data_IF_744364786718
#
_entry.id   IF_744364786718
#
_cell.length_a   1.000
_cell.length_b   1.000
_cell.length_c   1.000
_cell.angle_alpha   90.00
_cell.angle_beta   90.00
_cell.angle_gamma   90.00
#
_symmetry.space_group_name_H-M   'P 1'
#
loop_
_entity.id
_entity.type
_entity.pdbx_description
1 polymer ?
#
# COMPACT_ATOMS: atom_id res chain seq x y z
N UNK A 1 -2.76 -7.53 34.32
CA UNK A 1 -2.32 -8.23 34.48
C UNK A 1 -1.75 -8.49 32.72
N UNK A 2 -1.80 -7.70 31.68
CA UNK A 2 -1.62 -7.93 30.58
C UNK A 2 -0.08 -9.16 30.38
N UNK A 3 -1.03 -10.44 30.61
CA UNK A 3 0.75 -11.33 30.78
C UNK A 3 1.80 -11.31 29.65
N UNK A 4 2.94 -11.64 29.92
CA UNK A 4 4.20 -11.99 29.00
C UNK A 4 4.05 -12.47 27.20
N UNK A 5 2.79 -11.85 26.57
CA UNK A 5 2.95 -11.90 25.48
C UNK A 5 3.67 -10.71 24.45
N UNK A 6 4.25 -11.41 23.61
CA UNK A 6 5.31 -10.88 22.90
C UNK A 6 4.56 -10.79 21.70
N UNK A 7 4.00 -9.39 21.34
CA UNK A 7 3.69 -8.85 20.00
C UNK A 7 5.20 -8.93 18.48
N UNK A 8 4.87 -9.81 17.72
CA UNK A 8 6.14 -9.33 16.34
C UNK A 8 5.13 -8.44 15.67
N UNK A 9 5.95 -7.26 15.34
CA UNK A 9 5.58 -6.71 13.93
C UNK A 9 6.29 -7.10 13.11
N UNK A 10 6.24 -7.41 11.97
CA UNK A 10 6.61 -7.71 10.67
C UNK A 10 6.40 -5.95 9.74
N UNK A 11 7.75 -5.83 9.57
CA UNK A 11 7.85 -4.72 8.37
C UNK A 11 8.50 -5.53 7.31
N UNK A 12 9.13 -4.39 5.91
CA UNK A 12 9.98 -4.69 4.99
C UNK A 12 9.80 -3.07 4.22
N UNK A 13 11.10 -2.74 3.69
CA UNK A 13 10.85 -1.48 3.21
C UNK A 13 9.81 -1.44 2.17
N UNK A 14 9.50 -2.53 1.46
CA UNK A 14 8.92 -2.62 0.14
C UNK A 14 7.87 -2.23 0.31
N UNK A 15 6.91 -2.32 1.75
CA UNK A 15 5.59 -2.33 1.76
C UNK A 15 5.18 -0.69 1.78
N UNK A 16 6.75 0.41 1.47
CA UNK A 16 6.44 1.62 1.15
C UNK A 16 6.64 2.16 -0.32
N UNK A 17 6.67 1.05 -1.22
CA UNK A 17 6.77 1.01 -2.47
C UNK A 17 5.42 1.19 -3.39
N UNK A 18 4.23 0.48 -2.40
CA UNK A 18 3.21 0.84 -2.74
C UNK A 18 2.95 2.30 -2.91
N UNK A 19 2.93 3.07 -4.25
CA UNK A 19 3.02 4.84 -3.98
C UNK A 19 2.17 4.56 -5.48
N UNK A 20 0.49 4.80 -5.15
CA UNK A 20 -0.51 5.05 -6.29
C UNK A 20 -0.06 6.73 -6.55
N UNK A 21 0.22 6.82 -7.66
CA UNK A 21 -0.02 8.40 -8.37
C UNK A 21 -1.61 8.79 -8.34
N UNK A 22 -1.82 9.51 -7.71
CA UNK A 22 -3.36 10.07 -7.49
C UNK A 22 -3.62 10.70 -9.11
N UNK A 23 -2.65 10.92 -9.78
CA UNK A 23 -2.52 11.84 -11.20
C UNK A 23 -2.58 10.81 -12.27
N UNK A 24 -1.99 9.17 -11.74
CA UNK A 24 -1.97 8.11 -12.93
C UNK A 24 -3.67 8.47 -12.95
N UNK A 25 -4.21 9.14 -13.59
CA UNK A 25 -5.32 8.99 -14.92
C UNK A 25 -6.63 8.18 -14.10
N UNK A 26 -7.71 8.32 -13.28
CA UNK A 26 -8.97 8.10 -13.84
C UNK A 26 -9.61 8.83 -14.40
N UNK A 27 -9.69 10.07 -15.14
CA UNK A 27 -10.24 10.54 -16.42
C UNK A 27 -9.71 10.75 -17.65
N UNK A 28 -9.75 10.47 -18.80
CA UNK A 28 -9.02 10.85 -19.99
C UNK A 28 -8.25 12.43 -20.08
N UNK A 29 -7.03 12.34 -20.45
CA UNK A 29 -5.86 13.08 -20.39
C UNK A 29 -6.39 14.58 -20.12
N UNK A 30 -7.06 15.58 -21.19
CA UNK A 30 -7.41 17.02 -20.85
C UNK A 30 -8.96 17.16 -20.08
N UNK A 31 -9.29 16.39 -19.16
CA UNK A 31 -10.55 16.58 -18.43
C UNK A 31 -10.06 15.97 -17.29
N UNK A 32 -9.39 15.36 -16.65
CA UNK A 32 -8.38 15.52 -15.63
C UNK A 32 -7.34 16.58 -15.05
N UNK A 33 -6.67 17.37 -16.16
CA UNK A 33 -6.52 18.25 -15.56
C UNK A 33 -6.89 19.36 -14.77
N UNK A 34 -8.04 19.42 -15.74
CA UNK A 34 -8.86 20.95 -15.74
C UNK A 34 -9.14 20.71 -14.55
N UNK A 35 -10.00 19.27 -13.90
CA UNK A 35 -10.20 18.83 -12.64
C UNK A 35 -9.96 19.07 -11.34
N UNK A 36 -7.98 18.85 -11.67
CA UNK A 36 -7.48 18.91 -10.50
C UNK A 36 -7.12 20.11 -10.25
N UNK A 37 -7.08 21.58 -11.36
CA UNK A 37 -6.99 22.54 -11.53
C UNK A 37 -8.05 23.22 -10.18
N UNK A 38 -9.29 22.79 -10.68
CA UNK A 38 -10.19 23.52 -9.78
C UNK A 38 -10.24 22.64 -8.36
N UNK A 39 -9.93 21.11 -8.11
CA UNK A 39 -9.71 20.51 -7.07
C UNK A 39 -8.49 21.51 -6.25
N UNK A 40 -7.67 21.87 -6.80
CA UNK A 40 -6.64 22.29 -6.50
C UNK A 40 -6.84 23.63 -5.68
N UNK A 41 -7.46 24.44 -6.49
CA UNK A 41 -8.17 25.83 -6.23
C UNK A 41 -8.69 25.71 -5.31
N UNK A 42 -9.81 25.14 -4.59
CA UNK A 42 -10.65 24.42 -3.76
C UNK A 42 -9.92 24.38 -2.43
N UNK A 43 -8.38 23.65 -2.36
CA UNK A 43 -8.11 23.52 -0.57
C UNK A 43 -7.96 22.21 -1.11
N UNK A 44 -8.76 20.97 -1.78
CA UNK A 44 -9.11 20.10 -1.66
C UNK A 44 -7.58 19.24 -1.70
N UNK A 45 -6.97 19.12 -1.14
CA UNK A 45 -5.29 18.13 -1.42
C UNK A 45 -5.88 16.50 -0.96
N UNK A 46 -6.53 16.02 -2.64
CA UNK A 46 -6.79 14.51 -2.73
C UNK A 46 -5.77 13.81 -2.19
N UNK A 47 -5.84 13.23 -0.77
CA UNK A 47 -4.91 12.24 -0.25
C UNK A 47 -5.29 10.85 -0.47
N UNK A 48 -4.74 10.32 -1.52
CA UNK A 48 -4.77 8.79 -2.19
C UNK A 48 -5.04 8.35 -0.22
N UNK A 49 -6.11 7.28 0.12
CA UNK A 49 -6.25 6.59 1.68
C UNK A 49 -5.18 5.67 1.74
N UNK A 50 -4.80 4.74 1.03
CA UNK A 50 -3.71 3.85 0.80
C UNK A 50 -1.71 4.33 0.50
N UNK A 51 -1.60 5.61 1.78
CA UNK A 51 -0.63 6.32 1.09
C UNK A 51 0.65 5.53 2.61
N UNK A 52 2.15 5.20 1.60
CA UNK A 52 2.76 4.93 2.48
C UNK A 52 3.20 5.59 4.28
N UNK A 53 2.78 7.04 3.84
CA UNK A 53 3.05 7.40 5.32
C UNK A 53 2.27 7.46 6.20
N UNK A 54 1.55 6.51 5.81
CA UNK A 54 0.20 5.91 6.86
C UNK A 54 1.35 4.97 7.86
N UNK A 55 1.98 4.30 7.25
CA UNK A 55 3.05 3.57 7.66
C UNK A 55 4.40 3.77 8.48
N UNK A 56 5.10 4.41 7.46
CA UNK A 56 6.11 5.34 8.30
C UNK A 56 5.36 6.38 9.67
N UNK A 57 4.57 6.88 9.70
CA UNK A 57 4.14 7.48 10.66
C UNK A 57 3.82 6.44 12.15
N UNK A 58 3.29 5.37 11.44
CA UNK A 58 3.50 4.47 12.79
C UNK A 58 4.66 3.75 13.13
N UNK A 59 5.24 3.63 11.73
CA UNK A 59 7.11 3.02 12.48
C UNK A 59 7.84 3.83 13.19
N UNK A 60 7.67 5.41 12.63
CA UNK A 60 8.35 6.43 13.23
C UNK A 60 7.77 6.94 15.07
N UNK A 61 6.73 6.67 15.24
CA UNK A 61 6.20 6.54 15.91
C UNK A 61 6.91 5.36 17.68
N UNK A 62 6.80 3.98 16.64
CA UNK A 62 7.52 3.07 17.48
C UNK A 62 9.13 2.99 17.78
N UNK A 63 9.63 3.84 16.91
CA UNK A 63 10.95 4.32 16.69
C UNK A 63 11.53 4.93 18.32
N UNK A 64 10.57 6.51 18.04
CA UNK A 64 10.74 7.39 19.36
C UNK A 64 9.99 6.64 20.72
N UNK A 65 8.90 5.88 20.59
CA UNK A 65 8.44 5.87 21.79
C UNK A 65 8.33 3.82 21.89
N UNK A 66 9.01 3.36 22.17
CA UNK A 66 9.30 2.01 21.96
C UNK A 66 7.62 1.06 23.19
N UNK A 67 7.03 0.33 22.75
CA UNK A 67 5.61 -0.35 23.25
C UNK A 67 6.34 -1.51 23.99
N UNK A 68 6.39 -1.90 25.00
CA UNK A 68 6.86 -3.04 26.04
C UNK A 68 6.78 -4.00 25.10
N UNK A 69 6.79 -5.13 25.07
CA UNK A 69 6.34 -6.32 24.52
C UNK A 69 6.08 -6.17 23.15
N UNK A 70 6.32 -5.54 22.52
CA UNK A 70 6.45 -5.13 20.87
C UNK A 70 7.91 -5.59 20.36
N UNK A 71 8.09 -6.14 19.36
CA UNK A 71 9.19 -6.23 18.50
C UNK A 71 8.76 -6.29 17.09
N UNK A 72 10.03 -5.48 16.31
CA UNK A 72 9.94 -5.33 14.91
C UNK A 72 10.65 -6.95 14.33
N UNK A 73 10.49 -7.34 13.22
CA UNK A 73 11.05 -7.78 12.24
C UNK A 73 10.90 -7.58 11.11
N UNK A 74 12.08 -8.20 10.40
CA UNK A 74 11.88 -8.10 9.19
C UNK A 74 10.92 -8.73 8.20
N UNK A 75 10.03 -8.33 7.66
CA UNK A 75 9.27 -9.20 6.68
C UNK A 75 10.03 -10.25 5.71
N UNK A 76 9.73 -11.03 4.70
CA UNK A 76 9.64 -12.14 3.77
C UNK A 76 8.83 -11.76 2.72
N UNK A 77 8.93 -11.93 1.53
CA UNK A 77 8.64 -12.54 0.43
C UNK A 77 7.35 -13.62 0.37
N UNK A 78 6.16 -13.71 0.47
CA UNK A 78 4.74 -14.92 0.67
C UNK A 78 5.22 -15.39 -0.74
N UNK A 79 5.51 -17.06 -0.59
CA UNK A 79 5.65 -17.98 -2.38
C UNK A 79 4.02 -17.98 -2.57
N UNK A 80 3.84 -17.92 -3.86
CA UNK A 80 2.70 -18.05 -4.32
C UNK A 80 2.40 -19.29 -4.07
N UNK A 81 2.43 -20.50 -3.71
CA UNK A 81 1.78 -21.51 -2.76
C UNK A 81 1.33 -21.24 -0.97
N UNK A 82 1.88 -20.06 -0.71
CA UNK A 82 0.94 -19.13 0.66
C UNK A 82 0.07 -18.70 -0.01
N UNK A 83 0.17 -18.08 -0.85
CA UNK A 83 -0.90 -16.86 -1.40
C UNK A 83 -2.04 -17.69 -2.29
N UNK A 84 -2.41 -18.88 -2.42
CA UNK A 84 -3.04 -19.96 -3.14
C UNK A 84 -3.67 -20.33 -2.34
N UNK A 85 -3.59 -20.24 -0.88
CA UNK A 85 -4.07 -20.89 0.42
C UNK A 85 -5.51 -20.43 0.85
N UNK A 86 -5.36 -18.76 0.67
CA UNK A 86 -6.75 -17.62 0.20
C UNK A 86 -6.77 -17.48 -0.70
N UNK A 87 -6.02 -17.21 -1.71
CA UNK A 87 -6.60 -16.60 -2.84
C UNK A 87 -7.01 -17.47 -3.90
N UNK A 88 -7.82 -17.55 -5.40
CA UNK A 88 -7.60 -18.00 -6.78
C UNK A 88 -6.42 -18.18 -6.92
N UNK A 89 -6.34 -19.02 -8.24
CA UNK A 89 -5.13 -18.65 -9.18
C UNK A 89 -5.42 -17.86 -10.18
N UNK A 90 -6.64 -17.61 -10.38
CA UNK A 90 -6.88 -16.63 -11.66
C UNK A 90 -6.89 -15.25 -11.24
N UNK A 91 -7.18 -14.81 -9.61
CA UNK A 91 -6.90 -13.36 -9.20
C UNK A 91 -5.40 -13.80 -9.29
N UNK A 92 -4.52 -14.33 -8.77
CA UNK A 92 -2.96 -13.89 -8.08
C UNK A 92 -2.76 -14.35 -9.65
N UNK A 93 -2.69 -14.73 -10.69
CA UNK A 93 -2.45 -14.26 -12.04
C UNK A 93 -2.94 -12.69 -12.30
N UNK A 94 -4.02 -12.55 -12.44
CA UNK A 94 -4.21 -10.91 -12.57
C UNK A 94 -3.66 -9.56 -11.91
N UNK A 95 -3.54 -10.18 -10.76
CA UNK A 95 -2.59 -9.48 -9.60
C UNK A 95 -1.18 -9.39 -9.91
N UNK A 96 -0.52 -10.41 -10.59
CA UNK A 96 0.45 -10.35 -10.87
C UNK A 96 1.09 -10.19 -12.62
N UNK A 97 -0.06 -9.61 -12.90
CA UNK A 97 0.15 -9.19 -14.32
C UNK A 97 -0.09 -7.87 -14.69
N UNK A 98 -0.36 -7.12 -13.25
CA UNK A 98 -0.26 -5.52 -12.80
C UNK A 98 1.57 -5.50 -12.57
N UNK A 99 2.04 -6.24 -12.21
CA UNK A 99 3.60 -5.88 -12.02
C UNK A 99 3.95 -4.84 -13.09
N UNK A 100 4.46 -3.91 -11.82
CA UNK A 100 5.30 -2.57 -12.83
C UNK A 100 4.74 -1.45 -13.08
N UNK A 101 2.74 -2.24 -13.14
CA UNK A 101 2.22 -1.34 -13.65
C UNK A 101 1.33 0.40 -13.03
N UNK A 102 1.00 1.04 -13.68
CA UNK A 102 0.31 1.67 -13.12
C UNK A 102 -1.22 1.97 -13.74
N UNK A 103 -2.57 1.52 -12.58
CA UNK A 103 -3.60 1.08 -12.97
C UNK A 103 -4.85 1.02 -12.00
N UNK A 104 -5.94 1.30 -12.15
CA UNK A 104 -6.63 1.37 -11.01
C UNK A 104 -7.61 -0.23 -11.31
N UNK A 105 -7.27 -1.12 -10.17
CA UNK A 105 -7.99 -2.07 -9.94
C UNK A 105 -9.50 -2.39 -10.36
N UNK A 106 -10.10 -1.26 -9.62
CA UNK A 106 -11.93 -0.48 -9.35
C UNK A 106 -12.03 0.57 -9.67
N UNK A 107 -13.29 0.70 -9.66
CA UNK A 107 -14.07 2.35 -10.01
C UNK A 107 -13.85 3.41 -9.18
N UNK A 108 -13.10 2.87 -7.71
CA UNK A 108 -13.52 4.00 -6.96
C UNK A 108 -12.36 3.85 -5.78
N UNK A 109 -11.24 3.10 -5.50
CA UNK A 109 -10.47 3.14 -3.80
C UNK A 109 -9.07 2.83 -4.66
N UNK A 110 -9.08 1.50 -5.02
CA UNK A 110 -8.22 0.72 -5.45
C UNK A 110 -7.37 0.87 -6.63
N UNK A 111 -6.20 1.77 -6.62
CA UNK A 111 -4.97 1.33 -7.52
C UNK A 111 -3.59 1.26 -6.86
N UNK A 112 -2.88 0.55 -8.27
CA UNK A 112 -1.53 0.28 -8.33
C UNK A 112 -0.59 0.68 -8.66
N UNK A 113 0.47 0.82 -8.20
CA UNK A 113 1.83 1.64 -8.51
C UNK A 113 2.75 0.61 -8.82
N UNK A 114 4.01 0.75 -9.68
CA UNK A 114 4.67 0.33 -9.95
C UNK A 114 5.39 -0.84 -9.06
N UNK A 115 5.28 -0.32 -7.58
CA UNK A 115 5.90 -1.05 -6.74
C UNK A 115 4.25 -1.98 -5.63
N UNK A 116 3.35 -1.79 -6.21
CA UNK A 116 2.26 -2.45 -5.39
C UNK A 116 2.36 -3.83 -5.19
N UNK A 117 2.86 -4.94 -6.10
CA UNK A 117 2.79 -6.36 -6.16
C UNK A 117 3.69 -6.50 -5.20
N UNK A 118 5.29 -6.11 -4.75
CA UNK A 118 5.80 -6.49 -4.60
C UNK A 118 5.96 -5.93 -3.10
N UNK A 119 5.10 -5.29 -2.60
CA UNK A 119 4.53 -4.25 -1.48
C UNK A 119 3.63 -5.36 -0.70
N UNK A 120 2.61 -5.84 -1.56
CA UNK A 120 1.61 -6.71 -0.98
C UNK A 120 2.23 -8.26 -0.83
N UNK A 121 3.56 -8.83 -1.37
CA UNK A 121 3.93 -9.83 -1.48
C UNK A 121 4.54 -10.11 0.01
N UNK A 122 5.04 -8.94 0.57
CA UNK A 122 5.83 -8.78 1.91
C UNK A 122 4.84 -8.23 3.00
N UNK A 123 3.13 -8.04 2.65
CA UNK A 123 2.77 -7.26 3.51
C UNK A 123 2.21 -8.81 4.83
#
# INVERSE_FOLDING_TARGET
MIGDREVILFQDPRMLDHRPDPDAAFLPGRLDRRVREILSGLGAKWSYPEHPGRLTAVLDLLEREPVPGVRLEAGRVATRAELARVHTTSYLDGIYAMRGENAWLDMDTTAVSPGSVEAAEVA
#
